data_IF_651966731399
#
_entry.id   IF_651966731399
#
_cell.length_a   1.000
_cell.length_b   1.000
_cell.length_c   1.000
_cell.angle_alpha   90.00
_cell.angle_beta   90.00
_cell.angle_gamma   90.00
#
_symmetry.space_group_name_H-M   'P 1'
#
loop_
_entity.id
_entity.type
_entity.pdbx_description
1 polymer ?
#
# COMPACT_ATOMS: atom_id res chain seq x y z
N UNK A 1 -17.89 54.96 -21.59
CA UNK A 1 -18.88 53.70 -21.74
C UNK A 1 -18.04 52.70 -21.84
N UNK A 2 -17.14 52.41 -21.07
CA UNK A 2 -16.59 50.86 -20.81
C UNK A 2 -17.46 49.20 -21.32
N UNK A 3 -17.28 49.16 -22.30
CA UNK A 3 -18.12 47.85 -23.23
C UNK A 3 -17.99 46.78 -22.03
N UNK A 4 -18.78 45.99 -22.27
CA UNK A 4 -18.71 45.00 -21.51
C UNK A 4 -17.85 43.63 -21.57
N UNK A 5 -17.62 43.84 -22.85
CA UNK A 5 -16.26 43.52 -23.44
C UNK A 5 -15.00 43.94 -22.88
N UNK A 6 -14.93 45.00 -22.53
CA UNK A 6 -13.69 45.45 -22.15
C UNK A 6 -13.48 44.78 -20.55
N UNK A 7 -14.76 44.76 -19.78
CA UNK A 7 -15.06 43.72 -18.24
C UNK A 7 -14.30 42.60 -18.38
N UNK A 8 -14.80 41.92 -19.53
CA UNK A 8 -14.98 40.75 -20.15
C UNK A 8 -13.12 40.07 -20.22
N UNK A 9 -12.86 40.73 -21.30
CA UNK A 9 -11.49 40.77 -21.77
C UNK A 9 -11.06 40.97 -20.61
N UNK A 10 -10.63 41.97 -19.64
CA UNK A 10 -9.59 41.95 -17.89
C UNK A 10 -10.22 40.90 -17.11
N UNK A 11 -11.32 40.60 -17.21
CA UNK A 11 -11.72 39.35 -16.23
C UNK A 11 -11.36 38.22 -16.87
N UNK A 12 -11.48 37.95 -18.57
CA UNK A 12 -10.36 36.69 -19.15
C UNK A 12 -9.02 36.01 -18.47
N UNK A 13 -8.55 38.03 -19.09
CA UNK A 13 -6.93 38.29 -18.67
C UNK A 13 -6.32 37.60 -17.60
N UNK A 14 -7.33 38.43 -16.50
CA UNK A 14 -7.30 37.86 -15.06
C UNK A 14 -7.07 36.67 -14.90
N UNK A 15 -8.36 35.76 -15.49
CA UNK A 15 -8.71 34.65 -15.46
C UNK A 15 -6.80 33.41 -15.84
N UNK A 16 -6.40 34.35 -16.54
CA UNK A 16 -5.05 33.63 -17.29
C UNK A 16 -3.88 33.79 -16.88
N UNK A 17 -4.01 35.14 -15.64
CA UNK A 17 -3.30 35.22 -14.49
C UNK A 17 -3.26 34.36 -13.36
N UNK A 18 -4.45 33.38 -12.78
CA UNK A 18 -4.31 32.86 -11.76
C UNK A 18 -3.47 31.39 -12.67
N UNK A 19 -2.25 31.35 -12.93
CA UNK A 19 -1.04 30.48 -12.68
C UNK A 19 -1.64 30.26 -11.14
N UNK A 20 -1.46 29.06 -11.12
CA UNK A 20 -1.09 28.23 -9.84
C UNK A 20 0.14 28.26 -9.62
N UNK A 21 0.94 28.84 -8.88
CA UNK A 21 2.77 28.99 -9.24
C UNK A 21 2.92 27.41 -8.68
N UNK A 22 2.63 26.53 -9.21
CA UNK A 22 2.96 24.99 -8.43
C UNK A 22 4.57 25.10 -8.48
N UNK A 23 5.02 25.89 -8.26
CA UNK A 23 6.86 26.05 -8.23
C UNK A 23 7.32 25.36 -7.12
N UNK A 24 6.22 25.35 -5.98
CA UNK A 24 6.75 24.76 -5.19
C UNK A 24 6.97 22.98 -5.38
N UNK A 25 6.57 22.67 -6.50
CA UNK A 25 6.97 21.30 -7.28
C UNK A 25 8.11 21.19 -7.41
N UNK A 26 9.21 21.96 -7.99
CA UNK A 26 10.80 22.15 -8.34
C UNK A 26 11.40 21.39 -7.42
N UNK A 27 10.73 21.55 -6.15
CA UNK A 27 11.98 21.12 -4.86
C UNK A 27 11.70 19.32 -4.83
N UNK A 28 10.81 18.63 -5.96
CA UNK A 28 10.76 17.29 -5.61
C UNK A 28 11.72 16.43 -6.75
N UNK A 29 12.62 15.29 -5.91
CA UNK A 29 13.21 14.65 -7.07
C UNK A 29 12.39 14.24 -8.59
N UNK A 30 12.95 14.31 -9.53
CA UNK A 30 12.37 13.64 -10.82
C UNK A 30 12.95 11.99 -10.85
N UNK A 31 13.90 11.44 -10.53
CA UNK A 31 14.36 10.60 -9.78
C UNK A 31 13.31 9.26 -9.09
N UNK A 32 12.27 10.09 -8.02
CA UNK A 32 11.48 9.44 -7.46
C UNK A 32 11.03 7.97 -7.81
N UNK A 33 11.27 7.41 -7.05
CA UNK A 33 10.73 5.53 -7.29
C UNK A 33 9.70 5.51 -6.34
N UNK A 34 9.01 6.65 -5.60
CA UNK A 34 7.27 6.26 -5.04
C UNK A 34 7.16 7.90 -4.88
N UNK A 35 6.18 8.19 -5.33
CA UNK A 35 5.60 9.81 -5.23
C UNK A 35 4.20 9.60 -4.60
N UNK A 36 3.83 9.96 -3.73
CA UNK A 36 2.30 10.61 -3.07
C UNK A 36 1.89 11.57 -2.99
N UNK A 37 0.44 12.24 -3.53
CA UNK A 37 0.10 13.22 -3.23
C UNK A 37 -1.21 13.18 -1.98
N UNK A 38 -1.44 14.15 -1.85
CA UNK A 38 -2.52 14.19 -0.49
C UNK A 38 -3.63 15.71 -1.17
N UNK A 39 -4.50 15.72 -1.05
CA UNK A 39 -5.59 16.73 -1.74
C UNK A 39 -5.95 17.32 -0.31
N UNK A 40 -5.86 17.96 0.86
CA UNK A 40 -6.52 17.81 1.85
C UNK A 40 -8.27 18.72 1.54
N UNK A 41 -8.14 19.38 0.29
CA UNK A 41 -9.93 19.99 -0.07
C UNK A 41 -10.81 18.86 -1.08
N UNK A 42 -10.52 17.68 -1.28
CA UNK A 42 -11.34 16.88 -2.17
C UNK A 42 -11.70 15.87 -0.97
N UNK A 43 -11.29 16.14 0.34
CA UNK A 43 -12.22 15.93 1.46
C UNK A 43 -13.55 16.79 1.42
N UNK A 44 -14.95 16.02 1.37
CA UNK A 44 -15.76 17.20 1.39
C UNK A 44 -16.42 16.76 2.95
N UNK A 45 -15.84 16.03 4.16
CA UNK A 45 -16.18 15.89 5.11
C UNK A 45 -14.64 16.31 6.18
N UNK A 46 -14.83 17.85 7.06
CA UNK A 46 -13.97 17.60 7.83
C UNK A 46 -13.75 17.14 8.95
N UNK A 47 -15.22 16.13 9.72
CA UNK A 47 -15.08 15.73 10.38
C UNK A 47 -14.72 13.87 10.25
N UNK A 48 -14.66 13.90 8.84
CA UNK A 48 -14.24 12.09 8.68
C UNK A 48 -13.13 11.73 8.54
N UNK A 49 -12.15 12.67 7.73
CA UNK A 49 -10.93 12.14 7.47
C UNK A 49 -10.19 13.47 8.52
N UNK A 50 -8.84 12.75 9.21
CA UNK A 50 -8.13 13.34 10.43
C UNK A 50 -7.05 14.28 9.63
N UNK A 51 -7.63 14.65 8.83
CA UNK A 51 -6.38 15.34 7.53
C UNK A 51 -5.29 16.40 8.00
N UNK A 52 -6.06 17.27 9.13
CA UNK A 52 -5.69 17.79 9.88
C UNK A 52 -4.66 17.16 11.35
N UNK A 53 -5.33 15.56 11.43
CA UNK A 53 -4.38 15.17 12.28
C UNK A 53 -3.10 14.21 11.20
N UNK A 54 -3.25 14.45 10.06
CA UNK A 54 -2.03 13.76 8.93
C UNK A 54 -0.85 15.22 9.00
N UNK A 55 -1.47 16.01 8.92
CA UNK A 55 -0.22 17.18 8.93
C UNK A 55 0.47 17.29 10.76
N UNK A 56 -0.46 17.11 11.66
CA UNK A 56 0.02 17.14 13.05
C UNK A 56 0.72 15.87 13.16
N UNK A 57 0.75 14.51 12.70
CA UNK A 57 1.27 13.32 13.06
C UNK A 57 2.86 13.17 11.78
N UNK A 58 2.51 14.04 11.00
CA UNK A 58 3.98 13.88 10.03
C UNK A 58 5.17 15.65 10.67
N UNK A 59 4.25 16.54 10.57
CA UNK A 59 5.07 17.94 10.84
C UNK A 59 5.27 18.80 11.97
N UNK A 60 4.28 17.93 13.02
CA UNK A 60 3.98 17.94 14.45
C UNK A 60 3.32 19.93 14.60
N UNK A 61 2.76 20.36 13.46
CA UNK A 61 1.90 21.34 13.46
C UNK A 61 0.39 21.71 14.10
N UNK A 62 0.26 22.34 15.26
CA UNK A 62 -0.96 21.69 16.54
C UNK A 62 -2.47 22.61 15.36
N UNK A 63 -2.23 23.18 15.07
CA UNK A 63 -3.40 24.31 14.30
C UNK A 63 -2.63 24.64 13.15
N UNK A 64 -3.97 23.87 11.98
CA UNK A 64 -3.12 23.76 10.19
C UNK A 64 -3.97 25.05 9.82
N UNK A 65 -4.82 25.91 10.71
CA UNK A 65 -5.78 27.29 9.56
C UNK A 65 -4.55 28.21 9.62
N UNK A 66 -3.66 28.26 10.89
CA UNK A 66 -2.62 29.57 11.02
C UNK A 66 -1.70 29.18 10.62
N UNK A 67 -1.03 27.79 10.31
CA UNK A 67 0.21 27.07 9.66
C UNK A 67 0.68 27.93 8.82
N UNK A 68 1.02 28.74 8.18
CA UNK A 68 1.42 29.32 6.85
C UNK A 68 1.40 28.22 5.72
N UNK A 69 1.22 27.52 5.75
CA UNK A 69 0.74 26.18 4.53
C UNK A 69 -0.57 26.43 3.65
N UNK A 70 -0.27 26.56 2.26
CA UNK A 70 -1.27 26.82 1.40
C UNK A 70 -1.99 25.36 1.21
N UNK A 71 -3.16 25.07 2.21
CA UNK A 71 -3.84 23.62 2.73
C UNK A 71 -4.75 23.12 1.32
N UNK A 72 -4.86 24.85 0.35
CA UNK A 72 -5.38 24.48 -0.72
C UNK A 72 -4.90 23.72 -1.56
N UNK A 73 -3.72 23.57 -1.60
CA UNK A 73 -2.75 22.75 -2.57
C UNK A 73 -2.39 21.40 -2.21
N UNK A 74 -1.66 20.68 -3.24
CA UNK A 74 -1.72 18.98 -2.39
C UNK A 74 -0.43 19.38 -1.99
N UNK A 75 0.09 18.93 -0.51
CA UNK A 75 0.92 17.82 -0.34
C UNK A 75 1.73 16.65 -0.75
N UNK A 76 2.91 17.03 -1.24
CA UNK A 76 3.54 15.45 -1.44
C UNK A 76 4.62 14.37 -0.70
N UNK A 77 4.71 13.37 -1.21
CA UNK A 77 5.45 12.27 -0.37
C UNK A 77 6.35 12.18 -1.28
N UNK A 78 7.69 11.41 -1.45
CA UNK A 78 8.37 11.05 -2.29
C UNK A 78 9.55 10.28 -1.15
N UNK A 79 9.95 8.98 -2.28
CA UNK A 79 11.14 8.53 -2.00
C UNK A 79 12.05 8.39 -3.29
N UNK A 80 13.55 8.88 -2.80
CA UNK A 80 14.40 8.56 -4.05
C UNK A 80 15.32 7.20 -4.19
N UNK A 81 15.67 6.93 -4.78
CA UNK A 81 16.94 5.69 -5.22
C UNK A 81 18.09 5.77 -3.72
N UNK A 82 18.38 6.71 -3.59
CA UNK A 82 19.31 6.61 -1.86
C UNK A 82 18.59 6.35 -0.67
N UNK A 83 17.40 6.07 -0.69
CA UNK A 83 16.47 5.79 -0.05
C UNK A 83 15.91 7.01 0.93
N UNK A 84 16.14 8.76 0.26
CA UNK A 84 16.45 9.45 0.63
C UNK A 84 14.12 9.54 1.21
N UNK A 85 13.72 9.98 1.42
CA UNK A 85 12.01 10.18 2.08
C UNK A 85 11.73 11.49 2.73
N UNK A 86 11.00 11.89 1.93
CA UNK A 86 10.50 13.47 1.81
C UNK A 86 9.13 13.97 1.80
N UNK A 87 8.99 14.67 2.24
CA UNK A 87 7.59 16.00 2.53
C UNK A 87 7.44 17.01 1.88
N UNK A 88 6.67 17.40 1.03
CA UNK A 88 6.80 18.97 0.19
C UNK A 88 5.43 19.40 0.43
N UNK A 89 5.53 20.50 1.36
CA UNK A 89 4.02 21.43 1.16
C UNK A 89 4.27 22.93 0.67
N UNK A 90 3.03 23.26 0.02
CA UNK A 90 3.38 24.76 -0.47
C UNK A 90 3.45 25.74 0.41
N UNK A 91 4.05 26.95 0.62
CA UNK A 91 4.28 28.00 1.98
C UNK A 91 2.82 28.80 1.12
N UNK A 92 2.28 29.66 2.35
CA UNK A 92 1.62 30.49 1.70
C UNK A 92 2.18 31.88 2.76
N UNK A 93 3.03 31.75 3.90
CA UNK A 93 3.24 32.28 4.52
C UNK A 93 4.37 32.26 5.40
N UNK A 94 5.30 32.30 4.65
CA UNK A 94 7.09 31.73 6.11
C UNK A 94 6.80 32.19 6.95
N UNK A 95 6.79 33.91 7.53
CA UNK A 95 6.87 34.16 8.90
C UNK A 95 5.27 33.48 9.57
N UNK A 96 4.74 33.05 9.14
CA UNK A 96 3.50 32.18 10.34
C UNK A 96 3.91 30.53 10.34
N UNK A 97 4.85 30.25 9.40
CA UNK A 97 5.51 28.72 9.42
C UNK A 97 6.89 28.88 10.91
N UNK A 98 7.37 30.20 10.44
CA UNK A 98 8.79 30.69 11.39
C UNK A 98 7.59 30.60 12.50
N UNK A 99 6.76 31.68 12.85
CA UNK A 99 6.00 31.20 14.53
C UNK A 99 5.84 29.57 14.44
N UNK A 100 5.18 28.86 14.22
CA UNK A 100 5.31 27.68 14.29
C UNK A 100 6.28 26.75 15.12
N UNK A 101 7.16 26.51 13.89
CA UNK A 101 8.70 26.11 14.59
C UNK A 101 9.02 26.97 15.89
N UNK A 102 8.85 28.28 15.93
CA UNK A 102 9.34 28.73 17.35
C UNK A 102 8.01 28.24 18.46
N UNK A 103 7.15 27.82 18.60
CA UNK A 103 6.31 27.35 19.01
C UNK A 103 7.02 25.70 19.55
N UNK A 104 6.87 24.96 18.54
CA UNK A 104 7.25 23.83 18.71
C UNK A 104 8.52 23.27 19.43
N UNK A 105 9.89 24.60 19.12
CA UNK A 105 10.85 24.87 19.81
C UNK A 105 11.10 25.44 21.42
N UNK A 106 10.07 25.55 21.88
CA UNK A 106 9.43 26.07 23.16
C UNK A 106 9.00 24.98 24.14
N UNK A 107 8.08 24.41 23.35
CA UNK A 107 8.00 23.35 23.80
C UNK A 107 9.10 22.12 23.39
N UNK A 108 9.77 22.06 23.09
CA UNK A 108 11.08 21.08 22.95
C UNK A 108 10.76 20.07 22.32
N UNK A 109 10.47 20.29 21.03
CA UNK A 109 9.93 19.45 19.84
C UNK A 109 10.98 19.32 18.67
N UNK A 110 11.83 20.39 18.74
CA UNK A 110 12.49 20.95 17.12
C UNK A 110 13.31 21.44 18.28
N UNK A 111 14.76 22.10 17.24
CA UNK A 111 15.72 23.18 17.78
C UNK A 111 14.95 24.21 17.02
N UNK A 112 15.85 25.47 17.40
CA UNK A 112 15.48 27.21 16.70
C UNK A 112 15.49 26.95 15.48
N UNK A 113 14.96 27.25 14.85
CA UNK A 113 15.27 27.73 13.53
C UNK A 113 16.17 28.98 13.26
N UNK A 114 17.24 28.35 11.87
CA UNK A 114 17.96 28.74 11.16
C UNK A 114 18.33 29.34 10.11
N UNK A 115 18.53 30.26 9.49
CA UNK A 115 18.90 30.79 8.18
C UNK A 115 19.97 30.14 7.73
N UNK A 116 19.79 29.68 6.75
CA UNK A 116 21.47 29.41 5.65
C UNK A 116 20.77 29.97 4.15
N UNK A 117 21.91 30.38 3.89
CA UNK A 117 21.46 31.13 1.92
C UNK A 117 19.92 31.45 1.70
N UNK A 118 19.41 32.06 2.68
CA UNK A 118 18.17 32.20 1.98
C UNK A 118 16.80 31.54 2.08
N UNK A 119 16.97 30.41 2.61
CA UNK A 119 16.20 29.38 3.54
C UNK A 119 16.27 29.29 5.09
N UNK A 120 15.20 28.37 5.44
CA UNK A 120 15.31 28.33 7.38
C UNK A 120 15.14 27.14 7.24
N UNK A 121 16.02 26.38 8.18
CA UNK A 121 15.89 25.03 8.92
C UNK A 121 15.75 25.00 10.39
N UNK A 122 14.90 23.87 10.70
CA UNK A 122 14.63 23.28 11.89
C UNK A 122 14.62 21.67 11.98
N UNK A 123 15.26 20.88 13.36
CA UNK A 123 15.34 19.70 13.36
C UNK A 123 14.49 19.38 13.87
N UNK A 124 13.26 18.34 13.46
CA UNK A 124 12.13 17.85 14.13
C UNK A 124 12.79 16.41 15.06
N UNK A 125 12.53 16.17 16.07
CA UNK A 125 12.69 15.32 16.83
C UNK A 125 13.84 14.69 16.97
N UNK A 126 14.79 15.01 16.57
CA UNK A 126 16.25 15.21 16.28
C UNK A 126 16.47 14.30 14.87
N UNK A 127 15.42 14.06 14.33
CA UNK A 127 15.40 13.18 12.87
C UNK A 127 14.79 13.49 11.79
N UNK A 128 13.96 14.44 11.85
CA UNK A 128 13.55 15.11 10.43
C UNK A 128 13.97 16.84 10.14
N UNK A 129 14.47 16.71 9.66
CA UNK A 129 14.80 18.12 9.11
C UNK A 129 14.07 18.90 7.75
N UNK A 130 13.28 20.12 8.59
CA UNK A 130 12.71 20.75 7.97
C UNK A 130 13.46 22.04 7.56
N UNK A 131 13.23 22.06 5.65
CA UNK A 131 13.65 23.38 5.31
C UNK A 131 12.42 24.39 4.56
N UNK A 132 12.18 25.37 4.88
CA UNK A 132 11.11 26.35 4.69
C UNK A 132 12.14 27.83 3.37
N UNK A 133 11.43 27.88 2.48
CA UNK A 133 10.99 29.24 1.93
C UNK A 133 9.93 30.10 1.59
N UNK A 134 9.92 31.17 0.75
CA UNK A 134 8.55 31.57 1.01
C UNK A 134 7.72 30.79 0.08
N UNK A 135 8.36 29.86 -0.93
CA UNK A 135 7.42 28.67 -1.27
C UNK A 135 6.72 27.77 -1.07
N UNK A 136 8.02 27.15 -0.55
CA UNK A 136 8.20 25.41 -0.31
C UNK A 136 8.52 25.13 1.12
N UNK A 137 8.05 24.57 1.69
CA UNK A 137 8.23 23.40 2.77
C UNK A 137 8.40 22.18 2.70
N UNK A 138 9.77 21.82 3.04
CA UNK A 138 10.65 20.73 2.38
C UNK A 138 10.76 20.23 3.74
N UNK A 139 10.58 18.39 4.00
CA UNK A 139 11.22 18.10 5.40
C UNK A 139 11.58 16.42 5.05
N UNK A 140 12.97 16.19 4.94
CA UNK A 140 13.60 15.07 4.99
C UNK A 140 13.79 14.49 6.50
N UNK A 141 13.26 12.84 6.72
CA UNK A 141 13.91 12.11 7.30
C UNK A 141 13.31 10.92 6.91
N UNK A 142 13.95 9.53 8.22
CA UNK A 142 14.63 10.31 9.46
C UNK A 142 15.66 10.47 8.87
N UNK A 143 17.01 11.35 9.76
CA UNK A 143 18.41 11.37 9.23
C UNK A 143 18.82 11.01 10.89
N UNK A 144 20.33 10.99 10.54
CA UNK A 144 21.38 10.79 11.76
C UNK A 144 21.52 12.36 12.21
N UNK A 145 22.08 12.58 13.10
CA UNK A 145 23.33 13.92 13.19
C UNK A 145 24.52 14.10 12.07
N UNK A 146 25.21 13.00 11.77
CA UNK A 146 26.06 12.83 11.24
C UNK A 146 25.43 13.13 9.59
N UNK A 147 24.23 13.15 9.47
CA UNK A 147 23.78 13.34 8.05
C UNK A 147 23.55 14.87 7.66
N UNK A 148 22.59 15.41 8.62
CA UNK A 148 22.26 16.86 9.54
C UNK A 148 23.01 17.81 8.14
N UNK A 149 24.26 18.24 7.90
CA UNK A 149 24.95 18.90 6.68
C UNK A 149 24.79 18.76 5.73
N UNK A 150 25.09 17.29 4.99
CA UNK A 150 25.45 16.98 4.18
C UNK A 150 23.23 16.57 3.57
N UNK A 151 22.07 16.83 4.57
CA UNK A 151 20.99 16.87 3.80
C UNK A 151 20.56 18.37 3.85
N UNK A 152 20.92 18.86 4.61
CA UNK A 152 20.80 20.46 4.36
C UNK A 152 21.31 21.08 3.48
N UNK A 153 22.75 20.77 2.66
CA UNK A 153 22.96 20.99 1.20
C UNK A 153 22.29 20.17 0.20
N UNK A 154 21.78 19.14 0.35
CA UNK A 154 20.82 18.61 -0.28
C UNK A 154 19.74 19.24 -0.76
N UNK A 155 19.19 19.99 0.29
CA UNK A 155 17.74 20.97 0.27
C UNK A 155 17.90 21.99 -0.27
N UNK A 156 19.21 22.58 -0.04
CA UNK A 156 19.76 24.02 -0.61
C UNK A 156 19.50 23.40 -2.38
N UNK A 157 20.10 22.49 -2.76
CA UNK A 157 19.79 22.44 -4.31
C UNK A 157 18.59 21.81 -4.53
N UNK A 158 17.79 21.45 -3.62
CA UNK A 158 16.18 21.21 -4.20
C UNK A 158 15.56 22.80 -4.45
N UNK A 159 16.12 23.31 -2.99
CA UNK A 159 14.97 24.96 -3.51
C UNK A 159 15.91 25.87 -4.11
N UNK A 160 16.67 25.68 -5.10
CA UNK A 160 17.56 26.45 -6.47
C UNK A 160 16.75 25.47 -7.52
N UNK A 161 16.71 24.77 -7.90
CA UNK A 161 16.26 24.04 -9.19
C UNK A 161 15.75 25.31 -10.27
N UNK A 162 16.83 25.31 -11.41
CA UNK A 162 16.35 26.02 -12.61
C UNK A 162 17.24 25.39 -13.92
N UNK A 163 17.09 23.80 -13.13
CA UNK A 163 18.14 22.77 -13.95
C UNK A 163 17.50 21.92 -14.94
N UNK A 164 16.06 22.26 -15.37
CA UNK A 164 15.14 21.22 -16.48
C UNK A 164 14.98 20.21 -16.11
N UNK A 165 14.73 19.60 -14.56
CA UNK A 165 14.68 18.16 -13.97
C UNK A 165 13.35 18.78 -13.02
N UNK A 166 12.37 19.46 -13.90
CA UNK A 166 10.79 19.19 -12.99
C UNK A 166 10.65 17.73 -13.09
N UNK A 167 9.88 18.01 -11.67
CA UNK A 167 9.09 16.21 -11.67
C UNK A 167 7.90 16.27 -12.40
N UNK A 168 7.31 17.01 -12.77
CA UNK A 168 6.04 17.03 -13.04
C UNK A 168 6.34 16.57 -14.47
N UNK A 169 7.50 17.11 -15.89
CA UNK A 169 8.08 15.80 -16.97
C UNK A 169 8.05 14.44 -16.53
N UNK A 170 8.19 13.99 -14.78
CA UNK A 170 8.51 12.62 -14.96
C UNK A 170 7.01 11.60 -14.81
N UNK A 171 6.98 10.61 -15.99
CA UNK A 171 6.18 9.53 -16.26
C UNK A 171 5.29 9.42 -14.79
N UNK A 172 6.03 8.98 -13.52
CA UNK A 172 5.32 8.83 -12.47
C UNK A 172 4.35 9.86 -11.90
N UNK A 173 4.94 10.92 -12.11
CA UNK A 173 4.20 12.33 -11.39
C UNK A 173 3.19 12.83 -12.46
N UNK A 174 3.13 12.36 -13.87
CA UNK A 174 2.31 12.34 -14.78
C UNK A 174 1.11 11.33 -14.48
N UNK A 175 1.54 10.03 -14.49
CA UNK A 175 0.64 8.98 -13.53
C UNK A 175 0.19 9.69 -12.30
N UNK A 176 0.45 10.10 -11.35
CA UNK A 176 -0.15 10.52 -10.22
C UNK A 176 -1.48 11.67 -10.72
N UNK A 177 -0.89 12.15 -11.39
CA UNK A 177 -1.85 13.66 -11.07
C UNK A 177 -2.69 13.42 -12.16
N UNK A 178 -2.85 11.82 -12.83
CA UNK A 178 -3.54 11.14 -13.82
C UNK A 178 -4.90 10.64 -12.27
N UNK A 179 -4.93 10.36 -11.36
CA UNK A 179 -5.36 10.15 -10.88
C UNK A 179 -6.17 10.66 -10.02
N UNK A 180 -7.70 11.05 -9.66
CA UNK A 180 -8.58 11.54 -8.94
C UNK A 180 -9.22 10.98 -7.95
N UNK A 181 -8.02 10.96 -6.50
CA UNK A 181 -8.39 10.46 -5.47
C UNK A 181 -7.74 11.35 -3.99
N UNK A 182 -8.28 11.64 -3.09
CA UNK A 182 -7.92 12.71 -2.29
C UNK A 182 -6.42 12.12 -1.69
N UNK A 183 -6.50 10.67 -1.71
CA UNK A 183 -4.91 10.05 -1.43
C UNK A 183 -4.55 9.46 -2.69
N UNK A 184 -3.51 9.67 -3.21
CA UNK A 184 -2.73 9.18 -4.86
C UNK A 184 -1.15 8.53 -4.58
N UNK A 185 -1.17 7.63 -5.00
CA UNK A 185 0.60 6.80 -4.94
C UNK A 185 0.70 6.50 -6.30
N UNK A 186 1.84 6.64 -6.54
CA UNK A 186 2.65 6.12 -7.60
C UNK A 186 4.15 5.48 -7.23
N UNK A 187 4.45 4.14 -6.75
CA UNK A 187 5.20 4.03 -6.76
C UNK A 187 6.05 2.70 -7.45
N UNK A 188 7.40 2.51 -7.69
CA UNK A 188 7.90 1.30 -8.43
C UNK A 188 7.56 0.18 -7.28
N UNK A 189 7.41 -1.27 -7.66
CA UNK A 189 7.04 -2.12 -6.56
C UNK A 189 8.46 -2.21 -5.49
N UNK A 190 9.76 -1.75 -6.23
CA UNK A 190 10.92 -1.83 -5.46
C UNK A 190 11.24 -1.24 -4.14
N UNK A 191 10.25 -0.10 -4.04
CA UNK A 191 10.10 0.71 -3.20
C UNK A 191 9.12 0.58 -1.70
N UNK A 192 8.29 -0.77 -2.22
CA UNK A 192 7.55 -0.78 -1.40
C UNK A 192 8.29 -2.13 -0.33
N UNK A 193 7.82 -2.14 0.98
CA UNK A 193 8.41 -3.40 1.96
C UNK A 193 7.86 -4.77 0.91
N UNK A 194 9.21 -5.20 1.41
CA UNK A 194 9.17 -7.22 0.71
C UNK A 194 7.98 -7.81 1.53
N UNK A 195 8.01 -7.59 2.59
CA UNK A 195 6.20 -8.11 3.74
C UNK A 195 4.99 -7.97 2.99
N UNK A 196 4.66 -6.72 2.01
CA UNK A 196 3.77 -6.76 1.15
C UNK A 196 3.50 -6.63 0.03
N UNK A 197 4.70 -6.89 -1.04
CA UNK A 197 4.73 -6.72 -2.28
C UNK A 197 3.90 -8.34 -3.13
N UNK A 198 3.83 -9.21 -2.23
CA UNK A 198 3.69 -10.08 -2.65
C UNK A 198 1.86 -10.37 -3.32
N UNK A 199 0.74 -9.39 -3.16
CA UNK A 199 -0.60 -10.06 -3.36
C UNK A 199 0.05 -9.02 -5.17
N UNK A 200 0.69 -7.97 -4.75
CA UNK A 200 0.70 -6.80 -6.41
C UNK A 200 1.54 -7.60 -7.05
N UNK A 201 2.57 -8.37 -7.05
CA UNK A 201 3.49 -9.14 -7.94
C UNK A 201 2.98 -10.19 -8.09
N UNK A 202 1.55 -11.15 -8.01
CA UNK A 202 1.40 -12.26 -8.48
C UNK A 202 1.16 -12.46 -10.16
N UNK A 203 1.06 -11.40 -10.93
CA UNK A 203 0.79 -11.25 -12.45
C UNK A 203 2.29 -10.92 -12.83
N UNK A 204 3.55 -10.88 -12.12
CA UNK A 204 4.21 -10.10 -12.42
C UNK A 204 5.10 -11.42 -13.51
N UNK A 205 5.57 -10.48 -14.78
CA UNK A 205 6.27 -11.60 -15.27
C UNK A 205 7.91 -12.13 -15.07
N UNK A 206 8.28 -13.13 -15.18
CA UNK A 206 9.39 -14.18 -14.88
C UNK A 206 10.66 -13.13 -15.52
N UNK A 207 10.97 -12.32 -16.46
CA UNK A 207 11.94 -11.88 -16.56
C UNK A 207 11.51 -9.64 -16.16
N UNK A 208 10.89 -9.31 -15.44
CA UNK A 208 10.56 -8.25 -15.00
C UNK A 208 11.60 -8.04 -13.40
N UNK A 209 12.36 -6.62 -13.89
CA UNK A 209 12.50 -6.42 -12.15
C UNK A 209 11.41 -5.34 -11.62
N UNK A 210 11.28 -5.82 -10.15
CA UNK A 210 10.54 -5.14 -9.53
C UNK A 210 10.63 -3.28 -9.17
N UNK A 211 11.46 -2.95 -10.28
CA UNK A 211 12.09 -1.46 -9.90
C UNK A 211 11.25 -0.87 -11.68
N UNK A 212 10.38 -2.46 -12.47
CA UNK A 212 10.01 -2.16 -13.94
C UNK A 212 8.52 -2.23 -13.57
N UNK A 213 7.67 -2.67 -12.70
CA UNK A 213 6.35 -2.74 -12.01
C UNK A 213 6.35 -1.62 -11.50
N UNK A 214 4.80 -0.59 -11.52
CA UNK A 214 4.79 0.06 -10.77
C UNK A 214 3.57 -0.13 -10.74
N UNK A 215 3.05 0.32 -9.15
CA UNK A 215 2.05 0.31 -8.66
C UNK A 215 1.05 2.13 -8.90
N UNK A 216 -0.41 2.08 -9.05
CA UNK A 216 -0.67 3.61 -8.96
C UNK A 216 -1.94 2.69 -8.17
N UNK A 217 -2.18 3.78 -7.40
CA UNK A 217 -3.28 3.56 -6.35
C UNK A 217 -3.81 4.88 -6.01
N UNK A 218 -5.37 5.10 -6.29
CA UNK A 218 -6.34 6.00 -5.32
C UNK A 218 -6.56 5.63 -4.33
N UNK A 219 -7.07 6.16 -2.93
CA UNK A 219 -7.67 6.03 -1.95
C UNK A 219 -8.87 6.93 -1.55
N UNK A 220 -9.78 6.69 -1.45
CA UNK A 220 -11.49 7.21 -1.54
C UNK A 220 -12.17 6.69 -0.13
N UNK A 221 -13.08 7.51 0.35
CA UNK A 221 -14.14 6.90 1.37
C UNK A 221 -15.41 7.10 0.77
N UNK A 222 -15.50 5.47 0.64
CA UNK A 222 -16.72 4.84 -0.22
C UNK A 222 -17.70 4.43 0.94
N UNK A 223 -18.94 4.98 1.43
CA UNK A 223 -19.69 4.16 2.22
C UNK A 223 -19.50 3.75 3.42
N UNK A 224 -18.38 4.16 3.82
CA UNK A 224 -18.17 4.86 5.49
C UNK A 224 -16.82 3.78 5.73
N UNK A 225 -16.12 3.76 4.38
CA UNK A 225 -14.78 2.66 4.69
C UNK A 225 -13.91 3.51 3.61
N UNK A 226 -12.67 3.47 4.50
CA UNK A 226 -11.32 3.87 3.01
C UNK A 226 -10.92 2.47 2.05
N UNK A 227 -11.56 3.08 0.58
CA UNK A 227 -11.16 2.08 -0.16
C UNK A 227 -10.08 2.48 -1.39
N UNK A 228 -9.25 1.42 -1.36
CA UNK A 228 -7.91 1.88 -2.52
C UNK A 228 -8.11 0.89 -3.57
N UNK A 229 -8.65 1.64 -4.79
CA UNK A 229 -8.36 1.62 -6.09
C UNK A 229 -7.13 1.60 -6.66
N UNK A 230 -6.78 0.09 -7.63
CA UNK A 230 -4.76 0.06 -7.68
C UNK A 230 -5.21 -0.60 -8.68
N UNK A 231 -4.14 -0.33 -9.58
CA UNK A 231 -3.26 -0.92 -10.79
C UNK A 231 -1.71 -0.95 -10.73
N UNK A 232 -1.52 -2.51 -11.05
CA UNK A 232 -0.32 -2.84 -11.71
C UNK A 232 0.39 -2.56 -12.96
N UNK A 233 1.32 -1.69 -13.60
CA UNK A 233 1.21 -2.01 -14.67
C UNK A 233 2.96 -1.30 -15.18
N UNK A 234 3.69 -1.24 -16.58
CA UNK A 234 4.53 -1.01 -16.63
C UNK A 234 5.16 -0.11 -17.46
N UNK A 235 6.27 1.07 -17.35
CA UNK A 235 6.20 1.53 -18.65
C UNK A 235 6.97 1.36 -19.76
N UNK A 236 7.75 0.01 -18.78
CA UNK A 236 8.19 -0.79 -20.31
C UNK A 236 6.72 -1.71 -20.87
N UNK A 237 6.31 -1.34 -22.46
CA UNK A 237 5.19 -1.91 -22.99
C UNK A 237 5.59 -3.37 -23.24
N UNK A 238 6.52 -4.08 -23.07
CA UNK A 238 6.77 -5.59 -23.58
C UNK A 238 6.41 -5.95 -21.79
N UNK A 239 6.67 -5.53 -20.87
CA UNK A 239 6.25 -6.22 -19.63
C UNK A 239 4.87 -5.78 -19.50
N UNK A 240 4.86 -4.34 -19.58
CA UNK A 240 3.30 -4.25 -19.57
C UNK A 240 2.08 -4.81 -20.20
N UNK A 241 2.20 -5.71 -21.24
CA UNK A 241 1.45 -6.15 -22.15
C UNK A 241 1.35 -7.56 -21.33
N UNK A 242 2.86 -8.45 -20.88
CA UNK A 242 2.34 -9.61 -20.11
C UNK A 242 2.11 -9.19 -18.31
N UNK A 243 1.91 -8.15 -18.08
CA UNK A 243 0.80 -8.36 -16.86
C UNK A 243 -0.51 -8.01 -17.53
N UNK A 244 -0.78 -7.29 -18.20
CA UNK A 244 -2.43 -7.62 -18.58
C UNK A 244 -2.98 -9.09 -19.08
N UNK A 245 -2.04 -9.47 -19.65
CA UNK A 245 -2.32 -10.79 -20.04
C UNK A 245 -2.61 -11.41 -18.80
N UNK A 246 -1.22 -11.65 -17.96
CA UNK A 246 -1.53 -12.67 -16.87
C UNK A 246 -3.09 -11.91 -16.09
N UNK A 247 -3.14 -10.50 -15.86
CA UNK A 247 -4.38 -10.18 -15.22
C UNK A 247 -5.91 -10.65 -15.81
N UNK A 248 -6.01 -11.52 -16.87
CA UNK A 248 -7.26 -11.57 -17.36
C UNK A 248 -7.41 -13.30 -16.78
N UNK A 249 -6.62 -13.85 -16.26
CA UNK A 249 -7.12 -15.02 -15.34
C UNK A 249 -7.93 -14.92 -14.57
N UNK A 250 -8.21 -13.41 -13.94
CA UNK A 250 -8.77 -13.47 -12.43
C UNK A 250 -9.90 -12.87 -13.16
N UNK A 251 -11.27 -13.75 -12.71
CA UNK A 251 -12.70 -13.80 -12.65
C UNK A 251 -12.94 -12.80 -11.56
N UNK A 252 -14.60 -12.51 -11.89
CA UNK A 252 -15.16 -11.65 -10.91
C UNK A 252 -15.53 -12.74 -9.68
N UNK A 253 -15.08 -12.41 -8.56
CA UNK A 253 -15.59 -13.11 -7.52
C UNK A 253 -17.17 -13.09 -7.01
N UNK A 254 -17.56 -14.04 -6.42
CA UNK A 254 -19.04 -14.72 -6.19
C UNK A 254 -19.09 -14.22 -4.59
N UNK A 255 -20.38 -14.75 -4.08
CA UNK A 255 -20.57 -14.59 -2.54
C UNK A 255 -19.98 -15.88 -2.09
N UNK A 256 -19.62 -16.57 -2.52
CA UNK A 256 -19.18 -17.62 -1.94
C UNK A 256 -18.04 -17.70 -1.34
N UNK A 257 -17.60 -18.97 -0.24
CA UNK A 257 -16.86 -18.76 0.60
C UNK A 257 -16.58 -17.41 1.96
N UNK A 258 -17.31 -16.32 2.31
CA UNK A 258 -17.12 -15.10 2.20
C UNK A 258 -17.92 -15.27 3.81
N UNK A 259 -18.71 -16.04 4.34
CA UNK A 259 -19.53 -15.99 5.75
C UNK A 259 -18.53 -16.82 6.74
N UNK A 260 -17.50 -17.09 6.44
CA UNK A 260 -16.81 -18.25 7.50
C UNK A 260 -15.81 -17.86 7.37
N UNK A 261 -14.85 -16.78 7.57
CA UNK A 261 -13.32 -16.29 7.33
C UNK A 261 -12.70 -16.18 8.97
N UNK A 262 -11.18 -16.31 9.61
CA UNK A 262 -10.84 -15.79 10.61
C UNK A 262 -10.82 -14.47 10.99
N UNK A 263 -11.20 -14.42 12.09
CA UNK A 263 -11.50 -13.01 12.70
C UNK A 263 -10.38 -13.02 13.11
N UNK A 264 -9.31 -13.51 12.85
CA UNK A 264 -8.09 -12.84 13.80
C UNK A 264 -7.01 -12.75 12.35
N UNK A 265 -7.45 -12.44 11.47
CA UNK A 265 -6.86 -12.00 9.91
C UNK A 265 -6.10 -10.63 9.84
N UNK A 266 -4.70 -10.34 9.85
CA UNK A 266 -4.46 -8.91 9.80
C UNK A 266 -4.98 -8.03 7.60
N UNK A 267 -5.01 -9.41 7.09
CA UNK A 267 -5.24 -8.92 5.85
C UNK A 267 -5.72 -10.53 5.35
N UNK A 268 -7.21 -9.96 4.77
CA UNK A 268 -7.99 -10.82 3.66
C UNK A 268 -7.41 -10.98 2.05
N UNK A 269 -7.07 -11.93 1.64
CA UNK A 269 -7.19 -11.52 0.15
C UNK A 269 -7.90 -12.92 -0.88
N UNK A 270 -8.95 -11.89 -1.64
CA UNK A 270 -10.17 -12.89 -2.23
C UNK A 270 -9.68 -12.86 -4.01
N UNK A 271 -10.06 -13.34 -4.50
CA UNK A 271 -9.88 -13.79 -5.91
C UNK A 271 -10.59 -14.99 -6.49
N UNK A 272 -10.85 -14.62 -7.59
CA UNK A 272 -11.40 -16.09 -8.64
C UNK A 272 -10.52 -16.25 -9.98
N UNK A 273 -10.50 -17.46 -9.60
CA UNK A 273 -9.57 -18.14 -10.92
C UNK A 273 -9.74 -19.70 -11.34
N UNK A 274 -9.94 -19.90 -12.38
CA UNK A 274 -9.21 -21.85 -12.44
C UNK A 274 -7.84 -22.09 -12.43
N UNK A 275 -7.38 -23.18 -11.77
CA UNK A 275 -6.50 -23.29 -10.91
C UNK A 275 -5.19 -23.47 -12.32
N UNK A 276 -5.25 -24.25 -13.60
CA UNK A 276 -4.03 -24.36 -13.98
C UNK A 276 -3.38 -23.15 -14.46
N UNK A 277 -4.53 -22.25 -14.47
CA UNK A 277 -4.47 -20.94 -15.07
C UNK A 277 -3.60 -20.30 -13.91
N UNK A 278 -4.09 -20.08 -12.85
CA UNK A 278 -3.49 -19.75 -11.53
C UNK A 278 -2.17 -20.26 -11.28
N UNK A 279 -2.06 -21.43 -11.68
CA UNK A 279 -1.25 -22.19 -11.41
C UNK A 279 0.35 -21.39 -12.32
N UNK A 280 0.21 -21.64 -13.60
CA UNK A 280 1.07 -20.86 -14.81
C UNK A 280 1.76 -19.32 -14.17
N UNK A 281 0.58 -18.45 -14.03
CA UNK A 281 1.09 -17.12 -13.53
C UNK A 281 1.90 -17.30 -12.37
N UNK A 282 1.61 -18.23 -10.98
CA UNK A 282 1.95 -18.25 -9.77
C UNK A 282 3.76 -18.50 -10.45
N UNK A 283 3.57 -19.90 -11.21
CA UNK A 283 5.28 -20.01 -11.68
C UNK A 283 6.08 -19.19 -12.29
N UNK A 284 5.37 -18.26 -13.01
CA UNK A 284 6.76 -17.32 -13.66
C UNK A 284 6.72 -16.35 -12.20
N UNK A 285 6.07 -15.85 -11.50
CA UNK A 285 6.31 -14.87 -10.39
C UNK A 285 7.79 -16.07 -9.35
N UNK A 286 8.94 -15.08 -9.10
CA UNK A 286 10.40 -15.90 -8.45
C UNK A 286 9.53 -16.47 -7.00
N UNK A 287 9.02 -15.47 -6.63
CA UNK A 287 8.58 -15.60 -5.23
C UNK A 287 7.49 -16.35 -4.24
N UNK A 288 6.12 -17.13 -5.48
CA UNK A 288 5.25 -17.87 -5.61
C UNK A 288 6.07 -18.92 -5.90
N UNK A 289 6.93 -19.03 -6.69
CA UNK A 289 7.38 -20.28 -7.34
C UNK A 289 8.63 -21.09 -6.02
N UNK A 290 9.01 -20.23 -5.31
CA UNK A 290 9.83 -20.67 -4.15
C UNK A 290 8.72 -21.53 -3.28
N UNK A 291 7.65 -20.48 -3.15
CA UNK A 291 6.37 -20.91 -1.99
C UNK A 291 5.81 -22.25 -2.35
N UNK A 292 5.68 -22.67 -4.14
CA UNK A 292 5.16 -23.67 -4.88
C UNK A 292 5.81 -24.83 -4.29
N UNK A 293 7.38 -24.61 -4.67
CA UNK A 293 8.46 -26.24 -4.51
C UNK A 293 8.78 -25.93 -3.01
N UNK A 294 8.47 -25.39 -1.98
CA UNK A 294 8.46 -25.54 -0.56
C UNK A 294 7.56 -26.28 -0.48
N UNK A 295 6.06 -25.62 -0.75
CA UNK A 295 5.13 -26.57 -0.19
C UNK A 295 4.88 -27.83 -1.59
N UNK A 296 5.59 -28.28 -2.48
CA UNK A 296 5.91 -29.83 -3.09
C UNK A 296 6.65 -30.55 -2.58
N UNK A 297 7.09 -29.91 -1.28
CA UNK A 297 7.70 -31.20 -0.31
C UNK A 297 7.12 -32.11 0.49
N UNK A 298 6.02 -31.39 0.35
CA UNK A 298 5.15 -32.15 1.59
C UNK A 298 3.84 -32.65 0.55
N UNK A 299 3.40 -32.12 0.62
CA UNK A 299 1.99 -32.38 -0.43
C UNK A 299 2.03 -31.89 -1.96
N UNK A 300 1.39 -32.79 -2.97
CA UNK A 300 0.93 -32.08 -4.38
C UNK A 300 0.46 -30.99 -4.32
N UNK A 301 1.24 -29.62 -4.10
CA UNK A 301 0.22 -28.10 -3.77
C UNK A 301 -0.02 -27.62 -5.80
N UNK A 302 0.97 -28.24 -6.61
CA UNK A 302 0.61 -28.35 -7.73
C UNK A 302 -1.32 -28.64 -8.10
N UNK A 303 -1.48 -30.07 -7.85
CA UNK A 303 -2.47 -30.70 -8.08
C UNK A 303 -3.70 -30.55 -7.33
N UNK A 304 -2.84 -30.15 -6.22
CA UNK A 304 -4.31 -29.06 -5.26
C UNK A 304 -4.61 -27.84 -6.09
N UNK A 305 -3.57 -26.89 -6.19
CA UNK A 305 -4.47 -25.67 -7.14
C UNK A 305 -4.91 -26.16 -8.71
N UNK A 306 -4.40 -26.92 -9.43
CA UNK A 306 -5.10 -27.32 -10.41
C UNK A 306 -6.63 -28.19 -10.34
N UNK A 307 -7.06 -28.38 -9.32
CA UNK A 307 -8.55 -28.94 -9.09
C UNK A 307 -9.10 -27.75 -8.22
N UNK A 308 -8.64 -26.54 -8.65
CA UNK A 308 -9.44 -25.34 -8.00
C UNK A 308 -10.74 -24.89 -9.39
N UNK A 309 -11.36 -24.28 -9.00
CA UNK A 309 -12.47 -24.05 -10.00
C UNK A 309 -13.43 -22.76 -9.42
N UNK A 310 -13.19 -21.71 -9.12
CA UNK A 310 -13.99 -20.10 -8.47
C UNK A 310 -13.16 -19.83 -6.92
N UNK A 311 -13.94 -18.99 -6.51
CA UNK A 311 -13.56 -18.41 -5.47
C UNK A 311 -12.05 -18.77 -4.53
N UNK A 312 -11.31 -17.94 -4.15
CA UNK A 312 -9.45 -18.51 -3.51
C UNK A 312 -9.83 -17.62 -2.39
N UNK A 313 -9.86 -17.64 -1.26
CA UNK A 313 -9.39 -16.50 -0.14
C UNK A 313 -8.30 -17.04 0.50
N UNK A 314 -6.83 -16.23 0.87
CA UNK A 314 -6.18 -16.51 1.86
C UNK A 314 -6.51 -15.25 2.67
N UNK A 315 -5.95 -15.41 4.03
CA UNK A 315 -6.00 -14.79 5.12
C UNK A 315 -4.61 -15.18 5.85
N UNK A 316 -4.09 -13.70 6.29
CA UNK A 316 -2.85 -14.07 6.96
C UNK A 316 -3.05 -13.23 7.98
N UNK A 317 -2.58 -13.87 9.18
CA UNK A 317 -2.75 -13.62 10.52
C UNK A 317 -1.58 -12.12 10.99
N UNK A 318 -0.70 -12.67 10.18
CA UNK A 318 0.62 -11.74 10.80
C UNK A 318 1.47 -11.49 9.05
N UNK A 319 2.63 -10.98 9.18
CA UNK A 319 3.41 -11.10 7.52
C UNK A 319 4.49 -12.29 7.76
N UNK A 320 4.53 -12.95 8.93
CA UNK A 320 5.55 -13.98 9.46
C UNK A 320 5.22 -15.34 8.34
N UNK A 321 4.35 -15.33 7.91
CA UNK A 321 4.20 -16.46 6.59
C UNK A 321 3.11 -17.42 7.04
N UNK A 322 2.77 -16.85 8.50
CA UNK A 322 1.38 -18.15 8.91
C UNK A 322 0.11 -17.94 7.78
N UNK A 323 -0.55 -18.45 7.26
CA UNK A 323 -1.89 -17.82 6.10
C UNK A 323 -2.86 -19.25 6.92
N UNK A 324 -4.04 -18.95 6.35
CA UNK A 324 -5.19 -19.92 5.87
C UNK A 324 -5.80 -19.82 4.15
N UNK A 325 -5.92 -20.92 3.76
CA UNK A 325 -6.41 -21.21 2.22
C UNK A 325 -7.61 -21.97 2.21
N UNK A 326 -8.70 -20.98 1.52
CA UNK A 326 -9.65 -21.67 1.26
C UNK A 326 -9.79 -21.74 -0.65
N UNK A 327 -9.93 -22.78 -0.94
CA UNK A 327 -10.52 -22.65 -2.44
C UNK A 327 -11.88 -23.29 -2.94
N UNK A 328 -12.66 -22.75 -3.90
CA UNK A 328 -13.34 -23.99 -4.38
C UNK A 328 -13.29 -24.59 -5.23
N UNK A 329 -13.23 -25.68 -5.20
CA UNK A 329 -12.61 -26.87 -5.99
C UNK A 329 -13.90 -27.89 -6.98
N UNK A 330 -13.53 -28.10 -7.87
CA UNK A 330 -14.27 -28.91 -9.33
C UNK A 330 -14.07 -29.98 -9.25
N UNK A 331 -12.95 -30.87 -8.47
CA UNK A 331 -13.05 -32.33 -8.65
C UNK A 331 -11.46 -31.86 -7.24
N UNK A 332 -11.67 -33.70 -6.38
CA UNK A 332 -11.21 -33.66 -5.07
C UNK A 332 -10.21 -35.27 -5.41
N UNK A 333 -9.56 -35.58 -6.55
CA UNK A 333 -9.26 -36.84 -7.10
C UNK A 333 -7.68 -36.91 -6.16
N UNK A 334 -7.06 -35.93 -6.02
CA UNK A 334 -5.56 -35.85 -5.23
C UNK A 334 -5.75 -36.62 -3.88
N UNK A 335 -6.58 -36.39 -3.00
CA UNK A 335 -7.31 -36.85 -1.91
C UNK A 335 -6.73 -38.42 -1.93
N UNK A 336 -7.00 -38.99 -3.04
CA UNK A 336 -6.23 -40.59 -3.38
C UNK A 336 -4.60 -40.72 -3.18
N UNK A 337 -4.31 -39.64 -3.09
CA UNK A 337 -2.41 -39.43 -2.87
C UNK A 337 -2.29 -39.51 -1.73
N UNK A 338 -3.14 -39.05 -1.23
CA UNK A 338 -2.52 -38.48 0.82
C UNK A 338 -1.88 -39.41 1.20
N UNK A 339 -2.19 -40.82 0.85
CA UNK A 339 -1.87 -42.37 1.30
C UNK A 339 -0.24 -42.25 0.82
N UNK A 340 -0.19 -41.99 -0.35
CA UNK A 340 1.88 -41.63 -0.37
C UNK A 340 2.34 -40.73 -0.16
N UNK A 341 1.95 -39.61 0.68
CA UNK A 341 1.91 -38.22 1.21
C UNK A 341 2.76 -38.61 2.25
N UNK A 342 1.76 -39.30 3.02
CA UNK A 342 2.28 -40.12 4.41
C UNK A 342 3.26 -40.50 4.58
N UNK A 343 4.07 -41.45 3.22
CA UNK A 343 5.09 -42.14 3.00
C UNK A 343 5.99 -41.66 2.95
N UNK A 344 5.98 -40.36 2.40
CA UNK A 344 6.73 -39.45 1.61
C UNK A 344 7.13 -38.21 2.21
N UNK A 345 7.01 -38.18 4.04
CA UNK A 345 7.27 -37.48 4.65
C UNK A 345 8.66 -37.24 4.64
N UNK A 346 9.32 -36.12 4.65
CA UNK A 346 10.73 -36.10 5.27
C UNK A 346 11.34 -36.52 6.69
N UNK A 347 12.40 -36.98 6.74
CA UNK A 347 12.86 -37.67 7.99
C UNK A 347 12.57 -36.46 8.80
N UNK A 348 12.37 -36.65 10.29
CA UNK A 348 11.79 -35.58 11.31
C UNK A 348 10.08 -35.09 11.01
N UNK A 349 9.95 -35.63 10.20
CA UNK A 349 7.86 -35.00 10.07
C UNK A 349 7.11 -35.98 10.24
N UNK A 350 6.01 -35.89 10.30
CA UNK A 350 4.97 -36.89 9.96
C UNK A 350 3.75 -36.40 9.17
N UNK A 351 2.67 -36.87 8.57
CA UNK A 351 1.20 -36.42 8.36
C UNK A 351 0.44 -37.93 9.10
N UNK A 352 -0.96 -37.28 9.56
CA UNK A 352 -1.85 -37.91 10.09
C UNK A 352 -3.09 -37.39 10.14
N UNK A 353 -3.74 -38.77 9.78
CA UNK A 353 -5.66 -38.76 9.91
C UNK A 353 -5.71 -37.50 11.03
N UNK A 354 -6.66 -36.97 10.66
CA UNK A 354 -7.44 -36.16 11.49
C UNK A 354 -9.05 -35.80 11.64
N UNK A 355 -9.55 -37.21 10.75
CA UNK A 355 -10.74 -36.90 10.42
C UNK A 355 -11.21 -37.97 8.85
N UNK A 356 -12.28 -37.41 8.54
CA UNK A 356 -12.78 -37.68 7.28
C UNK A 356 -12.08 -36.44 5.95
N UNK A 357 -11.47 -37.01 5.01
CA UNK A 357 -10.66 -36.34 4.16
C UNK A 357 -9.74 -34.82 5.05
N UNK A 358 -9.36 -35.31 6.27
CA UNK A 358 -8.40 -34.28 7.09
C UNK A 358 -7.28 -34.69 7.37
N UNK A 359 -6.68 -33.85 7.48
CA UNK A 359 -5.06 -34.13 7.57
C UNK A 359 -3.82 -33.68 8.31
N UNK A 360 -3.29 -33.32 9.25
CA UNK A 360 -2.29 -33.00 9.65
C UNK A 360 -0.94 -33.18 9.72
N UNK A 361 0.01 -32.33 8.34
CA UNK A 361 1.36 -32.67 8.92
C UNK A 361 2.69 -31.40 9.69
N UNK A 362 3.03 -32.44 10.21
CA UNK A 362 3.70 -31.53 11.39
C UNK A 362 5.22 -32.08 11.44
N UNK A 363 6.22 -31.05 11.42
CA UNK A 363 7.65 -31.01 12.02
C UNK A 363 7.85 -30.06 13.06
N UNK A 364 9.44 -30.06 13.01
CA UNK A 364 9.77 -28.96 14.38
C UNK A 364 9.06 -27.82 14.08
N UNK A 365 9.30 -27.41 12.77
CA UNK A 365 8.88 -25.93 13.19
C UNK A 365 7.79 -25.30 12.33
N UNK A 366 6.86 -26.25 11.69
CA UNK A 366 5.60 -26.11 11.19
C UNK A 366 4.79 -27.05 11.48
N UNK A 367 3.37 -26.47 11.51
CA UNK A 367 1.85 -27.37 11.71
C UNK A 367 1.09 -26.92 10.27
N UNK A 368 1.29 -27.86 9.25
CA UNK A 368 -0.15 -27.87 8.06
C UNK A 368 -1.09 -28.41 7.99
N UNK A 369 -2.46 -28.23 8.34
CA UNK A 369 -3.75 -28.94 8.17
C UNK A 369 -4.33 -28.51 7.20
N UNK A 370 -5.03 -29.82 6.53
CA UNK A 370 -5.60 -29.36 5.45
C UNK A 370 -7.19 -29.99 5.58
N UNK A 371 -8.50 -30.28 4.69
CA UNK A 371 -9.77 -31.22 4.67
C UNK A 371 -9.96 -30.73 3.46
N UNK A 372 -10.76 -31.32 2.76
CA UNK A 372 -11.55 -30.86 1.66
C UNK A 372 -13.63 -31.27 2.59
N UNK A 373 -14.28 -30.33 2.33
CA UNK A 373 -15.68 -30.17 3.14
C UNK A 373 -16.66 -31.02 1.50
N UNK A 374 -17.53 -31.00 2.57
CA UNK A 374 -18.65 -31.94 1.54
C UNK A 374 -18.93 -31.41 -0.06
N UNK A 375 -19.19 -30.03 0.40
CA UNK A 375 -19.85 -29.38 -0.88
C UNK A 375 -18.06 -28.88 -1.93
N UNK A 376 -17.04 -29.71 -1.36
CA UNK A 376 -15.46 -29.44 -2.07
C UNK A 376 -15.04 -28.07 -2.13
N UNK A 377 -15.19 -27.63 -0.85
CA UNK A 377 -14.09 -26.60 -0.34
C UNK A 377 -13.18 -26.86 0.48
N UNK A 378 -12.15 -26.87 -0.67
CA UNK A 378 -10.54 -26.83 0.25
C UNK A 378 -10.38 -26.01 1.47
N UNK A 379 -9.66 -26.33 2.32
CA UNK A 379 -9.57 -25.72 3.59
C UNK A 379 -7.94 -25.78 3.62
N UNK A 380 -6.87 -25.08 4.26
CA UNK A 380 -5.97 -25.32 5.13
C UNK A 380 -5.62 -24.23 5.63
N UNK A 381 -4.33 -24.98 6.56
CA UNK A 381 -3.91 -23.61 7.74
C UNK A 381 -2.57 -24.11 8.21
N UNK A 382 -1.34 -23.22 7.70
CA UNK A 382 -0.33 -23.02 8.11
C UNK A 382 0.45 -22.28 8.96
N UNK A 383 0.89 -22.80 10.21
CA UNK A 383 1.40 -21.85 11.44
C UNK A 383 2.68 -22.46 11.64
N UNK A 384 3.64 -21.71 12.12
CA UNK A 384 4.93 -21.63 12.24
C UNK A 384 5.27 -21.98 14.07
N UNK A 385 5.78 -22.50 14.28
CA UNK A 385 6.25 -22.35 15.89
C UNK A 385 5.48 -23.47 16.64
N UNK A 386 5.92 -24.30 17.78
CA UNK A 386 5.26 -25.43 18.22
C UNK A 386 4.45 -25.08 19.02
N UNK A 387 3.56 -24.00 19.34
CA UNK A 387 2.53 -23.68 19.87
C UNK A 387 1.44 -24.22 19.07
N UNK A 388 0.59 -25.10 20.31
CA UNK A 388 -1.32 -25.46 20.08
C UNK A 388 -1.37 -24.35 20.24
N UNK A 389 -1.11 -23.52 19.21
CA UNK A 389 -1.75 -21.96 19.14
C UNK A 389 -3.47 -22.50 18.23
N UNK A 390 -4.41 -23.13 18.77
CA UNK A 390 -5.19 -23.99 18.37
C UNK A 390 -5.92 -23.56 17.35
N UNK A 391 -5.95 -23.93 16.16
CA UNK A 391 -6.80 -23.55 14.75
C UNK A 391 -8.07 -24.39 15.36
N UNK A 392 -8.37 -25.03 16.45
CA UNK A 392 -9.79 -24.87 17.05
C UNK A 392 -10.18 -23.76 17.89
N UNK A 393 -9.23 -23.01 18.05
CA UNK A 393 -9.69 -21.46 19.07
C UNK A 393 -10.09 -20.37 17.86
N UNK A 394 -9.77 -20.76 16.76
CA UNK A 394 -9.99 -19.49 15.95
C UNK A 394 -11.22 -19.33 15.78
N UNK A 395 -11.32 -18.14 16.30
CA UNK A 395 -12.98 -17.69 16.08
C UNK A 395 -13.08 -17.08 14.61
N UNK A 396 -14.41 -17.77 13.85
CA UNK A 396 -15.05 -17.29 12.45
C UNK A 396 -16.11 -16.26 12.47
N UNK A 397 -16.01 -15.51 11.11
CA UNK A 397 -16.97 -13.98 11.24
C UNK A 397 -17.54 -14.60 9.44
N UNK A 398 -18.22 -13.84 9.06
CA UNK A 398 -18.88 -13.28 8.16
C UNK A 398 -18.62 -12.12 7.63
N UNK A 399 -17.97 -12.01 6.18
CA UNK A 399 -18.15 -10.30 6.36
C UNK A 399 -19.10 -9.45 6.25
N UNK A 400 -18.74 -8.47 6.89
CA UNK A 400 -19.80 -7.12 6.82
C UNK A 400 -20.40 -6.98 5.55
N UNK A 401 -21.50 -6.69 5.06
CA UNK A 401 -22.25 -6.72 4.06
C UNK A 401 -21.89 -5.26 3.16
N UNK A 402 -21.75 -4.19 3.97
CA UNK A 402 -20.82 -3.21 2.93
C UNK A 402 -19.02 -3.80 2.33
N UNK A 403 -18.58 -4.49 3.01
CA UNK A 403 -17.22 -5.10 2.34
C UNK A 403 -17.49 -6.34 1.23
N UNK A 404 -18.56 -6.93 1.84
CA UNK A 404 -19.57 -8.56 1.13
C UNK A 404 -19.83 -7.48 -0.71
N UNK A 405 -20.01 -5.90 -0.45
CA UNK A 405 -20.67 -5.60 -1.60
C UNK A 405 -19.46 -4.88 -2.44
N UNK A 406 -18.62 -5.09 -1.96
CA UNK A 406 -16.95 -4.12 -2.80
C UNK A 406 -16.33 -5.49 -3.01
N UNK A 407 -15.96 -6.40 -2.43
CA UNK A 407 -15.43 -8.08 -3.00
C UNK A 407 -16.22 -8.53 -3.82
N UNK A 408 -17.76 -9.15 -3.83
CA UNK A 408 -18.27 -9.53 -5.06
C UNK A 408 -18.50 -8.47 -6.14
N UNK A 409 -18.19 -8.99 -7.51
CA UNK A 409 -17.93 -8.79 -8.82
C UNK A 409 -16.33 -8.25 -9.15
N UNK A 410 -15.57 -7.91 -7.94
CA UNK A 410 -14.32 -7.47 -8.19
C UNK A 410 -13.73 -8.61 -8.63
N UNK A 411 -12.57 -8.31 -9.39
CA UNK A 411 -11.32 -9.37 -9.58
C UNK A 411 -10.54 -10.04 -8.52
N UNK A 412 -9.65 -8.97 -7.61
CA UNK A 412 -9.15 -9.13 -7.00
C UNK A 412 -8.98 -8.10 -5.99
N UNK A 413 -9.81 -8.42 -4.57
CA UNK A 413 -9.72 -7.54 -3.25
C UNK A 413 -8.85 -7.74 -2.21
N UNK A 414 -8.48 -7.05 -1.03
CA UNK A 414 -8.13 -6.96 -0.05
C UNK A 414 -8.68 -6.33 1.08
N UNK A 415 -8.91 -7.03 2.21
CA UNK A 415 -9.45 -6.51 2.83
C UNK A 415 -7.72 -6.01 4.27
N UNK A 416 -7.63 -5.44 4.53
CA UNK A 416 -6.26 -4.85 5.50
C UNK A 416 -7.20 -4.56 6.87
N UNK A 417 -6.26 -5.08 8.09
CA UNK A 417 -7.01 -4.21 9.53
C UNK A 417 -5.49 -3.79 10.10
N UNK A 418 -5.74 -2.37 10.58
CA UNK A 418 -4.64 -1.65 10.38
C UNK A 418 -4.47 -1.58 12.35
N UNK A 419 -5.56 -2.07 12.93
CA UNK A 419 -5.15 -2.58 14.39
C UNK A 419 -4.03 -3.95 14.59
N UNK A 420 -3.82 -4.67 13.76
CA UNK A 420 -3.32 -5.37 13.84
C UNK A 420 -1.85 -5.48 13.37
N UNK A 421 -1.45 -3.86 12.73
CA UNK A 421 0.08 -3.64 12.73
C UNK A 421 0.67 -3.19 13.62
N UNK A 422 1.67 -3.85 13.63
CA UNK A 422 2.59 -3.86 15.20
C UNK A 422 3.12 -2.27 15.09
N UNK A 423 3.55 -1.71 14.05
CA UNK A 423 4.25 -0.38 14.56
C UNK A 423 2.99 1.02 14.49
N UNK A 424 3.14 1.20 15.61
CA UNK A 424 2.02 2.12 16.11
C UNK A 424 2.25 3.61 15.43
N UNK A 425 3.29 4.62 14.90
CA UNK A 425 3.12 5.23 13.88
C UNK A 425 2.42 5.02 12.89
N UNK A 426 3.11 3.56 12.30
CA UNK A 426 2.92 4.07 10.86
C UNK A 426 1.31 3.42 10.83
N UNK A 427 0.41 2.51 11.53
CA UNK A 427 -0.61 2.27 12.13
C UNK A 427 -1.69 3.45 12.60
N UNK A 428 -1.07 4.81 12.91
CA UNK A 428 -1.57 5.95 13.32
C UNK A 428 -2.06 6.52 12.21
N UNK A 429 -1.00 6.84 11.41
CA UNK A 429 -0.75 7.42 9.93
C UNK A 429 -1.93 7.18 9.14
N UNK A 430 -2.17 5.66 8.73
CA UNK A 430 -2.86 4.50 8.53
C UNK A 430 -4.19 5.08 8.54
N UNK A 431 -4.18 4.83 10.47
CA UNK A 431 -5.92 5.41 10.61
C UNK A 431 -5.74 6.56 10.57
N UNK A 432 -5.19 8.07 10.55
CA UNK A 432 -5.48 9.36 10.30
C UNK A 432 -5.85 9.41 8.43
N UNK A 433 -4.92 8.78 7.65
CA UNK A 433 -5.97 8.68 5.98
C UNK A 433 -6.57 8.33 6.00
N UNK A 434 -7.33 7.15 6.89
CA UNK A 434 -8.22 6.08 6.51
C UNK A 434 -9.41 6.75 7.02
N UNK A 435 -9.80 8.09 8.03
CA UNK A 435 -10.66 8.62 8.37
C UNK A 435 -10.85 7.92 9.89
N UNK A 436 -10.22 7.52 10.35
CA UNK A 436 -10.34 6.61 11.60
C UNK A 436 -10.68 5.23 11.73
N UNK A 437 -10.85 4.88 9.98
CA UNK A 437 -11.46 3.33 10.63
C UNK A 437 -10.12 2.06 10.29
N UNK A 438 -10.46 1.32 10.87
CA UNK A 438 -9.05 0.25 10.77
C UNK A 438 -9.59 -1.26 10.18
N UNK A 439 -10.17 -0.85 8.96
CA UNK A 439 -10.57 -1.61 7.96
C UNK A 439 -10.19 -0.93 6.56
N UNK A 440 -9.16 -1.18 5.75
CA UNK A 440 -8.84 -0.83 4.44
C UNK A 440 -9.60 -1.89 3.34
N UNK A 441 -10.49 -1.42 2.76
CA UNK A 441 -10.04 -2.38 1.19
C UNK A 441 -9.49 -1.90 0.08
N UNK A 442 -8.55 -2.75 -0.49
CA UNK A 442 -7.90 -2.62 -1.60
C UNK A 442 -9.05 -3.58 -2.90
N UNK A 443 -8.87 -3.11 -4.10
CA UNK A 443 -9.86 -3.32 -5.03
C UNK A 443 -8.79 -3.31 -6.55
N UNK A 444 -8.31 -4.23 -6.98
CA UNK A 444 -7.46 -4.50 -7.87
C UNK A 444 -8.29 -3.64 -9.19
N UNK A 445 -8.25 -2.74 -10.09
CA UNK A 445 -8.76 -2.29 -11.20
C UNK A 445 -8.27 -3.09 -12.70
#
# INVERSE_FOLDING_TARGET
>A
MNTLRDILAASLVMLTMSCSNDDYLNVIPMESIAIASIDLMQNQSPDECGIGDVLKDIIGFEDITECGLDISSKIYAFETPDGTIGLVARVENADDVTKQFVSMYSKGKCTSPEQHRGNTFVLIDNSWLAGYSDEALIVIGPITSMQRVATEQKMQKMFRRDDGNDVRESKMFMKLDSINAPISIVARMSALPEKLILPFTLGMPKEADLSQIILSVGMNHEDGMAVIHGKTFSFNRGIDIKLKENDKIFRNITDDMLDNLPSNSLCHMFMNAEGNELLKVMQQNRSTQVLLVGANTVVDMDNILRSVNGNIVFSFPNLDGDFYFKARLHKKDFLADVGYWKLSCPAGSKMIDAGKDTYVYINDDVKFCFSVSSDNIFISSLFHGSTDNDVRNTSYCALPEEVKSKVVGSKLAMLFNTDKIRNETFAGIMRSLSGGTTKIMYIKE
#
